data_IF_822496927725
#
_entry.id   IF_822496927725
#
_cell.length_a   1.000
_cell.length_b   1.000
_cell.length_c   1.000
_cell.angle_alpha   90.00
_cell.angle_beta   90.00
_cell.angle_gamma   90.00
#
_symmetry.space_group_name_H-M   'P 1'
#
loop_
_entity.id
_entity.type
_entity.pdbx_description
1 polymer ?
#
# COMPACT_ATOMS: atom_id res chain seq x y z
N UNK A 1 -8.00 9.62 7.45
CA UNK A 1 -6.54 10.11 6.39
C UNK A 1 -6.67 9.08 5.56
N UNK A 2 -6.25 8.72 4.05
CA UNK A 2 -6.31 7.72 3.32
C UNK A 2 -5.93 7.96 2.04
N UNK A 3 -5.19 7.04 1.17
CA UNK A 3 -4.45 7.50 -0.36
C UNK A 3 -5.55 7.74 -1.29
N UNK A 4 -7.31 7.45 -0.89
CA UNK A 4 -7.91 7.05 -1.84
C UNK A 4 -8.74 8.72 -2.00
N UNK A 5 -8.42 9.53 -0.72
CA UNK A 5 -8.82 10.82 -0.61
C UNK A 5 -8.28 11.90 -1.53
N UNK A 6 -8.98 12.76 -2.17
CA UNK A 6 -8.71 13.82 -3.14
C UNK A 6 -7.56 14.62 -2.84
N UNK A 7 -7.45 15.03 -1.22
CA UNK A 7 -6.44 16.29 -0.62
C UNK A 7 -4.80 15.17 -0.71
N UNK A 8 -5.27 14.04 -0.77
CA UNK A 8 -3.96 13.28 -0.45
C UNK A 8 -3.17 13.09 -1.80
N UNK A 9 -4.37 12.56 -3.05
CA UNK A 9 -4.24 12.20 -4.17
C UNK A 9 -3.30 13.69 -4.79
N UNK A 10 -4.57 14.60 -4.85
CA UNK A 10 -4.04 15.65 -5.72
C UNK A 10 -2.64 16.23 -4.80
N UNK A 11 -2.49 16.08 -3.87
CA UNK A 11 -0.69 16.67 -3.36
C UNK A 11 0.02 15.48 -3.83
N UNK A 12 0.05 14.07 -4.01
CA UNK A 12 0.68 13.52 -4.58
C UNK A 12 1.18 14.19 -6.28
N UNK A 13 -0.17 14.29 -6.93
CA UNK A 13 -0.13 15.09 -8.27
C UNK A 13 0.71 15.89 -8.62
N UNK A 14 0.64 17.08 -7.39
CA UNK A 14 1.12 18.07 -7.80
C UNK A 14 2.19 18.22 -7.69
N UNK A 15 3.19 17.46 -6.23
CA UNK A 15 4.47 16.94 -6.10
C UNK A 15 4.67 16.31 -6.92
N UNK A 16 4.38 15.15 -8.09
CA UNK A 16 4.97 14.69 -9.36
C UNK A 16 5.22 15.92 -10.44
N UNK A 17 3.79 16.70 -10.61
CA UNK A 17 3.83 17.75 -11.75
C UNK A 17 5.15 18.85 -11.83
N UNK A 18 5.54 19.17 -9.96
CA UNK A 18 6.54 19.95 -9.65
C UNK A 18 7.89 18.97 -10.34
N UNK A 19 8.32 17.61 -9.49
CA UNK A 19 9.77 16.85 -9.67
C UNK A 19 9.45 17.25 -11.79
N UNK A 20 8.50 16.89 -12.56
CA UNK A 20 8.46 17.11 -13.54
C UNK A 20 9.04 18.20 -14.46
N UNK A 21 8.46 19.59 -13.84
CA UNK A 21 8.53 20.88 -14.64
C UNK A 21 9.87 21.48 -14.01
N UNK A 22 11.13 20.42 -12.89
CA UNK A 22 12.23 20.62 -12.59
C UNK A 22 13.33 19.39 -12.94
N UNK A 23 13.01 18.56 -13.93
CA UNK A 23 13.45 17.06 -14.00
C UNK A 23 14.95 17.35 -14.51
N UNK A 24 15.00 18.27 -14.95
CA UNK A 24 16.65 18.36 -15.73
C UNK A 24 17.15 19.61 -15.02
N UNK A 25 16.53 20.60 -14.42
CA UNK A 25 17.00 21.94 -13.19
C UNK A 25 18.08 21.36 -12.34
N UNK A 26 18.62 21.70 -11.30
CA UNK A 26 19.70 21.87 -10.77
C UNK A 26 20.71 20.97 -10.62
N UNK A 27 21.64 20.89 -10.20
CA UNK A 27 22.71 20.15 -9.79
C UNK A 27 23.79 20.37 -11.36
N UNK A 28 25.16 20.27 -11.15
CA UNK A 28 26.13 20.22 -12.28
C UNK A 28 26.37 18.94 -12.64
N UNK A 29 25.59 17.89 -12.51
CA UNK A 29 26.35 16.63 -12.93
C UNK A 29 24.89 15.44 -13.11
N UNK A 30 24.97 14.36 -13.93
CA UNK A 30 23.57 13.51 -13.87
C UNK A 30 23.15 12.86 -12.15
N UNK A 31 24.57 12.59 -11.32
CA UNK A 31 24.44 12.03 -10.35
C UNK A 31 23.74 13.05 -9.31
N UNK A 32 23.75 14.43 -9.43
CA UNK A 32 22.88 15.22 -8.37
C UNK A 32 21.69 15.55 -8.72
N UNK A 33 21.33 15.46 -10.13
CA UNK A 33 20.50 15.11 -10.35
C UNK A 33 19.53 14.14 -10.14
N UNK A 34 20.40 13.24 -10.44
CA UNK A 34 19.29 12.34 -9.61
C UNK A 34 18.90 11.99 -8.46
N UNK A 35 19.68 11.97 -7.35
CA UNK A 35 20.08 12.36 -6.20
C UNK A 35 18.63 13.16 -5.59
N UNK A 36 18.62 14.28 -5.70
CA UNK A 36 17.42 15.17 -6.24
C UNK A 36 15.97 14.42 -6.65
N UNK A 37 15.83 14.10 -7.43
CA UNK A 37 14.80 13.35 -7.94
C UNK A 37 14.43 12.32 -6.90
N UNK A 38 15.12 11.30 -6.85
CA UNK A 38 15.26 10.57 -5.42
C UNK A 38 14.67 11.22 -4.06
N UNK A 39 15.39 12.29 -3.95
CA UNK A 39 14.75 12.98 -2.34
C UNK A 39 13.22 13.05 -2.49
N UNK A 40 13.20 13.75 -4.10
CA UNK A 40 11.35 14.92 -4.36
C UNK A 40 10.65 13.54 -4.34
N UNK A 41 10.89 12.30 -4.70
CA UNK A 41 10.09 11.25 -4.81
C UNK A 41 9.93 10.94 -3.22
N UNK A 42 10.70 10.76 -2.45
CA UNK A 42 10.79 9.84 -0.93
C UNK A 42 9.71 10.88 -0.41
N UNK A 43 9.86 12.74 -0.38
CA UNK A 43 9.41 13.05 0.19
C UNK A 43 8.00 13.35 -0.42
N UNK A 44 7.43 12.81 -1.39
CA UNK A 44 6.07 12.43 -2.45
C UNK A 44 5.27 11.69 -1.35
N UNK A 45 6.25 10.55 -1.36
CA UNK A 45 5.80 9.33 -0.29
C UNK A 45 5.71 9.84 1.03
N UNK A 46 6.55 10.18 1.36
CA UNK A 46 6.74 10.32 3.19
C UNK A 46 5.00 11.74 3.29
N UNK A 47 5.04 12.47 2.66
CA UNK A 47 3.97 13.85 2.50
C UNK A 47 2.35 12.94 2.80
N UNK A 48 2.21 11.90 1.53
CA UNK A 48 1.26 11.05 1.16
C UNK A 48 0.70 10.18 2.10
N UNK A 49 1.65 9.61 3.10
CA UNK A 49 1.70 8.20 3.63
C UNK A 49 2.10 8.57 5.40
N UNK A 50 1.86 10.30 5.98
CA UNK A 50 1.58 10.33 7.11
C UNK A 50 0.60 9.79 8.13
N UNK A 51 -0.53 9.70 7.98
CA UNK A 51 -1.63 8.75 8.60
C UNK A 51 -0.97 7.22 9.08
N UNK A 52 -0.16 6.74 8.24
CA UNK A 52 0.44 5.52 8.09
C UNK A 52 2.27 5.50 8.96
N UNK A 53 2.88 4.49 9.14
CA UNK A 53 4.21 4.08 8.80
C UNK A 53 4.78 4.35 7.74
N UNK A 54 5.26 5.42 7.03
CA UNK A 54 5.73 4.75 5.86
C UNK A 54 6.89 4.70 5.25
N UNK A 55 6.52 3.77 4.21
CA UNK A 55 7.22 2.83 4.15
C UNK A 55 8.71 3.41 3.94
N UNK A 56 9.97 2.56 4.46
CA UNK A 56 11.27 2.53 3.75
C UNK A 56 11.43 2.67 2.12
N UNK A 57 11.90 4.07 1.35
CA UNK A 57 12.35 4.33 0.19
C UNK A 57 13.67 4.02 -0.42
N UNK A 58 13.80 3.13 -1.12
CA UNK A 58 14.84 2.39 -2.04
C UNK A 58 15.09 2.44 -3.20
N UNK A 59 16.11 3.47 -3.93
CA UNK A 59 16.41 3.22 -4.98
C UNK A 59 17.49 2.23 -5.49
N UNK A 60 16.96 1.24 -6.74
CA UNK A 60 17.89 0.11 -6.90
C UNK A 60 17.35 -0.28 -8.48
N UNK A 61 18.35 -1.13 -9.26
CA UNK A 61 17.34 -1.97 -9.79
C UNK A 61 16.35 -2.97 -9.79
N UNK A 62 15.22 -2.56 -10.07
CA UNK A 62 14.35 -3.63 -9.81
C UNK A 62 14.29 -5.32 -11.26
N UNK A 63 13.97 -6.14 -10.79
CA UNK A 63 13.47 -7.47 -12.16
C UNK A 63 12.91 -6.66 -13.46
N UNK A 64 12.83 -5.26 -13.63
CA UNK A 64 11.43 -4.84 -15.01
C UNK A 64 10.94 -4.59 -14.86
N UNK A 65 10.02 -3.58 -13.35
CA UNK A 65 9.53 -2.60 -12.86
C UNK A 65 9.56 -1.99 -12.73
N UNK A 66 8.44 -0.69 -12.44
CA UNK A 66 9.01 0.57 -11.94
C UNK A 66 8.97 0.86 -10.81
N UNK A 67 8.64 -0.12 -9.48
CA UNK A 67 8.60 -0.33 -8.46
C UNK A 67 8.16 -1.34 -7.50
N UNK A 68 8.18 -1.60 -6.43
CA UNK A 68 7.79 -3.03 -5.67
C UNK A 68 7.64 -2.28 -4.16
N UNK A 69 6.52 -3.22 -3.47
CA UNK A 69 6.48 -2.80 -2.11
C UNK A 69 6.68 -4.16 -1.87
N UNK A 70 7.50 -4.36 -0.85
CA UNK A 70 7.86 -5.63 0.33
C UNK A 70 7.27 -5.14 1.41
N UNK A 71 6.11 -5.80 1.79
CA UNK A 71 5.10 -5.88 3.28
C UNK A 71 5.92 -6.44 4.28
N UNK A 72 7.06 -7.15 4.25
CA UNK A 72 7.58 -7.89 5.15
C UNK A 72 9.00 -6.83 5.84
N UNK A 73 9.32 -6.34 4.64
CA UNK A 73 10.24 -5.16 5.28
C UNK A 73 10.06 -3.87 5.41
N UNK A 74 8.53 -4.07 4.97
CA UNK A 74 8.22 -2.46 4.82
C UNK A 74 8.62 -1.34 3.82
N UNK A 75 9.33 -1.95 2.58
CA UNK A 75 10.10 -1.14 1.75
C UNK A 75 9.35 -0.84 0.97
N UNK A 76 9.34 0.59 -0.16
CA UNK A 76 9.22 0.52 -1.19
C UNK A 76 10.47 0.36 -1.94
N UNK A 77 10.87 -0.30 -2.64
CA UNK A 77 12.02 -0.45 -3.93
C UNK A 77 11.22 0.58 -5.15
N UNK A 78 11.99 1.62 -5.57
CA UNK A 78 11.72 2.57 -7.12
C UNK A 78 12.91 2.26 -7.68
N UNK A 79 12.94 1.59 -8.79
CA UNK A 79 13.41 1.29 -10.25
C UNK A 79 14.24 2.66 -10.51
N UNK A 80 15.78 2.93 -9.90
CA UNK A 80 16.69 4.28 -10.13
C UNK A 80 17.12 4.11 -11.34
N UNK A 81 16.90 3.00 -12.58
CA UNK A 81 17.04 3.25 -14.09
C UNK A 81 16.06 4.39 -14.36
N UNK A 82 15.37 4.89 -13.94
CA UNK A 82 13.64 5.48 -14.79
C UNK A 82 14.54 7.04 -14.07
N UNK A 83 15.00 7.37 -12.47
CA UNK A 83 15.34 8.82 -11.83
C UNK A 83 17.18 9.15 -12.58
N UNK A 84 17.66 7.92 -12.95
CA UNK A 84 19.10 8.47 -13.42
C UNK A 84 18.60 9.00 -15.08
N UNK A 85 17.59 8.75 -15.39
CA UNK A 85 17.77 9.37 -17.10
C UNK A 85 17.06 11.00 -17.37
N UNK A 86 18.05 11.42 -17.63
CA UNK A 86 17.53 13.09 -18.23
C UNK A 86 16.86 12.90 -19.33
N UNK A 87 16.74 12.13 -19.95
CA UNK A 87 16.10 12.11 -20.95
C UNK A 87 14.62 10.90 -20.96
N UNK A 88 14.26 11.13 -19.88
CA UNK A 88 13.07 10.19 -19.72
C UNK A 88 11.89 11.18 -20.39
N UNK A 89 10.93 9.75 -20.96
CA UNK A 89 9.89 10.49 -22.19
C UNK A 89 8.70 10.59 -21.10
N UNK A 90 8.10 11.53 -21.16
CA UNK A 90 6.00 11.81 -20.81
C UNK A 90 5.60 10.73 -20.35
N UNK A 91 5.93 9.82 -21.10
CA UNK A 91 4.87 8.71 -20.67
C UNK A 91 5.77 7.26 -19.48
N UNK A 92 6.86 7.68 -20.07
CA UNK A 92 7.85 7.12 -18.64
C UNK A 92 7.76 7.27 -17.16
N UNK A 93 7.78 8.52 -16.90
CA UNK A 93 7.53 9.43 -16.05
C UNK A 93 6.44 9.51 -15.19
N UNK A 94 4.88 9.63 -16.49
CA UNK A 94 3.37 9.27 -15.66
C UNK A 94 3.43 7.94 -15.19
N UNK A 95 3.96 6.25 -16.02
CA UNK A 95 3.72 5.29 -15.42
C UNK A 95 5.24 5.28 -14.31
N UNK A 96 6.19 6.08 -13.91
CA UNK A 96 7.03 5.61 -12.89
C UNK A 96 6.07 6.17 -11.60
N UNK A 97 5.49 7.85 -11.41
CA UNK A 97 4.86 8.09 -10.51
C UNK A 97 3.57 7.14 -10.33
N UNK A 98 3.02 6.79 -10.99
CA UNK A 98 1.33 6.11 -11.12
C UNK A 98 1.94 4.71 -10.24
N UNK A 99 2.99 4.19 -10.64
CA UNK A 99 3.37 2.38 -10.10
C UNK A 99 3.58 2.90 -8.26
N UNK A 100 4.25 3.89 -8.83
CA UNK A 100 5.08 4.51 -7.31
C UNK A 100 3.67 4.34 -6.18
N UNK A 101 2.78 5.38 -6.81
CA UNK A 101 1.40 5.53 -5.74
C UNK A 101 0.74 4.00 -5.76
N UNK A 102 0.51 3.17 -6.50
CA UNK A 102 0.22 1.80 -6.67
C UNK A 102 0.85 1.12 -5.69
N UNK A 103 2.15 0.93 -5.69
CA UNK A 103 2.97 0.49 -4.49
C UNK A 103 2.51 0.74 -2.94
N UNK A 104 2.68 2.18 -2.76
CA UNK A 104 2.19 2.83 -1.82
C UNK A 104 0.62 2.50 -1.28
N UNK A 105 0.19 2.26 -1.93
CA UNK A 105 -1.54 2.00 -1.84
C UNK A 105 -1.61 0.87 -1.27
N UNK A 106 -0.91 -0.95 -2.01
CA UNK A 106 -0.49 -2.10 -0.80
C UNK A 106 0.14 -1.62 0.66
N UNK A 107 0.76 -0.67 0.38
CA UNK A 107 1.54 -0.49 2.26
C UNK A 107 0.24 0.06 2.89
N UNK A 108 -0.72 0.85 2.10
CA UNK A 108 -1.71 1.15 3.28
C UNK A 108 -3.53 0.30 3.47
N UNK A 109 -3.12 -1.09 2.57
CA UNK A 109 -4.50 -2.05 2.69
C UNK A 109 -3.67 -3.02 3.46
N UNK A 110 -2.57 -3.17 4.16
CA UNK A 110 -1.49 -3.89 4.91
C UNK A 110 -1.68 -3.04 6.39
N UNK A 111 -1.45 -1.91 6.06
CA UNK A 111 -1.41 -1.47 7.49
C UNK A 111 -3.34 -0.89 7.71
N UNK A 112 -4.34 -1.15 6.99
CA UNK A 112 -5.52 -1.06 7.03
C UNK A 112 -6.41 -2.22 7.64
N UNK A 113 -5.40 -3.67 7.21
CA UNK A 113 -5.83 -4.53 7.85
C UNK A 113 -5.73 -4.74 8.89
N UNK A 114 -4.19 -4.77 9.39
CA UNK A 114 -3.66 -4.09 10.99
C UNK A 114 -4.50 -3.50 11.80
N UNK A 115 -4.69 -2.40 11.32
CA UNK A 115 -5.62 -1.52 12.18
C UNK A 115 -6.80 -1.83 12.22
N UNK A 116 -7.69 -2.68 11.45
CA UNK A 116 -8.95 -3.42 11.74
C UNK A 116 -8.81 -4.51 12.26
N UNK A 117 -7.56 -5.20 12.81
CA UNK A 117 -7.84 -6.02 13.69
C UNK A 117 -7.37 -5.69 14.75
N UNK A 118 -6.48 -4.87 15.00
CA UNK A 118 -6.17 -4.18 16.27
C UNK A 118 -7.62 -3.01 16.81
N UNK A 119 -8.27 -3.18 16.13
CA UNK A 119 -9.61 -2.77 16.32
C UNK A 119 -10.85 -3.43 16.69
N UNK A 120 -10.37 -4.91 16.89
CA UNK A 120 -11.40 -5.88 16.92
C UNK A 120 -12.29 -5.75 15.35
N UNK A 121 -12.47 -5.27 14.87
CA UNK A 121 -13.08 -5.35 13.73
C UNK A 121 -13.25 -6.20 12.51
N UNK A 122 -11.87 -6.75 12.29
CA UNK A 122 -11.42 -7.73 11.48
C UNK A 122 -10.72 -8.74 12.52
N UNK A 123 -11.40 -10.00 11.86
CA UNK A 123 -10.76 -11.38 12.32
C UNK A 123 -9.79 -12.34 11.24
N UNK A 124 -8.91 -13.26 11.47
CA UNK A 124 -8.39 -13.71 10.59
C UNK A 124 -9.15 -14.95 10.35
N UNK A 125 -8.92 -15.26 9.22
CA UNK A 125 -9.51 -16.41 8.47
C UNK A 125 -9.97 -17.49 9.08
N UNK A 126 -8.42 -18.09 9.22
CA UNK A 126 -7.75 -19.40 10.31
C UNK A 126 -8.24 -19.37 11.60
N UNK A 127 -9.06 -18.46 12.47
CA UNK A 127 -8.90 -18.29 13.40
C UNK A 127 -10.26 -19.38 14.14
N UNK A 128 -10.60 -20.82 14.08
CA UNK A 128 -11.13 -21.98 14.94
C UNK A 128 -10.07 -21.75 15.78
N UNK A 129 -11.01 -21.96 16.66
CA UNK A 129 -10.85 -21.65 18.39
C UNK A 129 -9.29 -22.38 18.75
N UNK A 130 -9.15 -23.26 17.74
CA UNK A 130 -8.12 -24.51 18.70
C UNK A 130 -6.51 -23.40 17.79
N UNK A 131 -6.82 -22.20 16.96
CA UNK A 131 -4.99 -21.55 17.01
C UNK A 131 -5.09 -20.92 17.80
N UNK A 132 -6.03 -19.66 18.17
CA UNK A 132 -6.31 -19.12 19.81
C UNK A 132 -6.18 -19.72 21.28
N UNK A 133 -6.06 -20.95 21.02
CA UNK A 133 -5.67 -21.65 22.12
C UNK A 133 -4.23 -21.83 22.33
N UNK A 134 -3.35 -21.86 21.45
CA UNK A 134 -1.69 -21.58 20.88
C UNK A 134 -1.40 -20.47 21.19
N UNK A 135 -2.08 -19.28 20.37
CA UNK A 135 -1.36 -17.44 20.93
C UNK A 135 -1.32 -17.38 22.61
N UNK A 136 -2.94 -18.03 23.76
CA UNK A 136 -2.77 -17.52 25.06
C UNK A 136 -1.41 -18.07 25.32
N UNK A 137 -0.55 -18.82 25.05
CA UNK A 137 1.04 -18.91 25.95
C UNK A 137 1.89 -18.11 25.49
N UNK A 138 0.92 -17.29 26.12
CA UNK A 138 1.78 -15.74 26.49
C UNK A 138 2.08 -15.47 28.25
N UNK A 139 3.33 -15.81 28.62
CA UNK A 139 3.77 -14.65 29.76
C UNK A 139 3.49 -16.04 30.90
N UNK A 140 4.50 -15.78 32.34
CA UNK A 140 4.76 -16.20 33.38
C UNK A 140 3.00 -15.75 34.10
N UNK A 141 1.90 -15.94 33.99
CA UNK A 141 0.71 -15.28 34.80
C UNK A 141 0.53 -16.92 35.26
N UNK A 142 0.75 -17.03 36.30
CA UNK A 142 0.09 -18.22 37.54
C UNK A 142 -0.97 -18.92 37.06
N UNK A 143 -1.24 -20.05 37.36
CA UNK A 143 -2.60 -21.45 36.89
C UNK A 143 -3.61 -20.59 37.27
N UNK A 144 -4.00 -19.83 38.31
CA UNK A 144 -5.36 -18.79 37.95
C UNK A 144 -5.83 -17.58 37.63
N UNK A 145 -4.78 -17.11 36.76
CA UNK A 145 -4.63 -16.44 35.78
C UNK A 145 -5.06 -16.77 34.24
N UNK A 146 -4.80 -17.89 34.21
CA UNK A 146 -5.42 -18.68 33.01
C UNK A 146 -6.64 -19.62 33.00
N UNK A 147 -6.90 -19.77 34.16
CA UNK A 147 -8.60 -20.66 34.59
C UNK A 147 -9.21 -19.65 34.37
N UNK A 148 -9.08 -18.00 34.80
CA UNK A 148 -10.35 -16.76 34.88
C UNK A 148 -10.12 -16.08 33.69
N UNK A 149 -8.89 -16.25 32.65
CA UNK A 149 -9.65 -16.08 31.69
C UNK A 149 -9.86 -17.45 30.59
N UNK A 150 -9.99 -18.46 30.86
CA UNK A 150 -10.30 -19.47 30.57
C UNK A 150 -11.98 -19.40 31.07
N UNK A 151 -12.80 -19.32 32.03
CA UNK A 151 -13.81 -19.48 32.97
C UNK A 151 -14.28 -17.96 31.72
N UNK A 152 -13.74 -16.99 31.66
CA UNK A 152 -14.20 -15.69 30.74
C UNK A 152 -14.33 -16.16 29.46
N UNK A 153 -13.86 -16.93 28.48
CA UNK A 153 -13.93 -17.08 27.71
C UNK A 153 -15.12 -18.33 27.13
N UNK A 154 -15.20 -19.44 28.26
CA UNK A 154 -16.33 -20.50 28.36
C UNK A 154 -17.69 -19.61 29.27
N UNK A 155 -17.67 -18.99 29.54
CA UNK A 155 -19.06 -18.32 29.96
C UNK A 155 -19.64 -17.26 28.86
N UNK A 156 -18.59 -17.42 28.06
CA UNK A 156 -19.29 -16.00 27.00
C UNK A 156 -18.99 -14.43 27.25
N UNK A 157 -18.53 -14.08 28.54
CA UNK A 157 -18.45 -13.32 29.04
C UNK A 157 -17.37 -12.63 29.19
N UNK A 158 -16.90 -12.34 28.04
CA UNK A 158 -15.81 -10.44 27.39
C UNK A 158 -17.02 -9.45 28.02
N UNK A 159 -16.24 -9.46 28.75
CA UNK A 159 -17.11 -7.83 30.08
C UNK A 159 -17.16 -6.73 29.01
N UNK A 160 -17.43 -6.53 27.38
CA UNK A 160 -17.72 -5.61 26.69
C UNK A 160 -18.34 -6.46 25.79
N UNK A 161 -18.72 -7.78 25.38
CA UNK A 161 -19.53 -8.28 24.26
C UNK A 161 -18.65 -8.93 22.90
N UNK A 162 -17.26 -7.88 23.22
CA UNK A 162 -15.88 -7.85 22.24
C UNK A 162 -15.05 -8.55 22.74
N UNK A 163 -14.74 -9.60 21.58
CA UNK A 163 -13.47 -10.71 21.87
C UNK A 163 -12.67 -9.60 22.18
N UNK A 164 -11.34 -9.76 22.80
CA UNK A 164 -9.84 -8.94 23.20
C UNK A 164 -9.51 -8.63 22.05
N UNK A 165 -9.06 -7.54 21.07
CA UNK A 165 -8.11 -7.62 19.98
C UNK A 165 -6.70 -8.18 20.63
N UNK A 166 -6.43 -9.04 19.02
CA UNK A 166 -5.35 -9.65 18.96
C UNK A 166 -4.07 -9.25 19.79
N UNK A 167 -3.23 -9.56 20.52
CA UNK A 167 -1.91 -8.65 20.68
C UNK A 167 -1.21 -8.01 19.17
N UNK A 168 -0.41 -7.02 19.42
CA UNK A 168 0.05 -6.67 18.01
C UNK A 168 1.36 -7.80 17.80
N UNK A 169 1.97 -8.55 18.64
CA UNK A 169 3.14 -9.62 18.18
C UNK A 169 2.57 -10.39 17.45
N UNK A 170 0.97 -10.96 17.91
CA UNK A 170 0.14 -11.79 16.77
C UNK A 170 -0.10 -11.53 15.80
N UNK A 171 -0.12 -10.44 15.55
CA UNK A 171 -1.13 -9.44 14.66
C UNK A 171 0.48 -9.71 13.66
N UNK A 172 1.53 -9.45 13.90
CA UNK A 172 2.62 -8.41 13.05
C UNK A 172 3.26 -10.19 12.47
N UNK A 173 2.86 -11.20 13.62
CA UNK A 173 3.34 -12.48 12.99
C UNK A 173 2.60 -13.11 11.74
N UNK A 174 1.35 -13.17 12.16
CA UNK A 174 0.36 -13.37 10.65
C UNK A 174 0.54 -12.88 9.90
N UNK A 175 0.48 -11.35 9.62
CA UNK A 175 0.64 -10.64 8.39
C UNK A 175 1.73 -10.61 8.21
N UNK A 176 3.09 -10.92 8.76
CA UNK A 176 4.29 -10.92 8.10
C UNK A 176 5.00 -9.32 8.03
N UNK A 177 4.04 -8.81 8.79
CA UNK A 177 4.83 -7.37 8.60
C UNK A 177 5.52 -6.93 9.86
N UNK A 178 6.72 -5.54 10.02
CA UNK A 178 6.75 -5.05 11.10
C UNK A 178 6.35 -5.07 12.28
N UNK A 179 6.53 -4.96 13.71
CA UNK A 179 5.65 -4.91 14.89
C UNK A 179 5.99 -3.81 14.85
N UNK A 180 6.38 -2.87 14.59
CA UNK A 180 6.47 -0.99 14.26
C UNK A 180 5.36 -0.53 13.90
N UNK A 181 5.17 -1.00 12.91
CA UNK A 181 4.15 -0.77 12.07
C UNK A 181 2.55 -1.02 12.21
N UNK A 182 2.52 -2.55 13.20
CA UNK A 182 1.22 -3.00 13.85
C UNK A 182 1.49 -2.04 14.81
N UNK A 183 2.42 -2.05 15.63
CA UNK A 183 2.02 -1.30 17.07
C UNK A 183 1.55 0.26 16.88
N UNK A 184 2.18 0.93 15.50
CA UNK A 184 1.37 2.23 15.00
C UNK A 184 0.50 2.26 15.08
N UNK A 185 -0.40 1.32 13.68
CA UNK A 185 -1.72 1.05 13.59
C UNK A 185 -2.88 1.08 14.88
N UNK A 186 -2.35 0.10 16.06
CA UNK A 186 -2.84 -0.33 17.24
C UNK A 186 -3.31 1.22 17.86
N UNK A 187 -2.05 1.87 18.00
CA UNK A 187 -2.22 3.14 18.80
C UNK A 187 -3.01 4.15 17.95
N UNK A 188 -3.46 3.86 16.56
CA UNK A 188 -4.63 4.31 15.74
C UNK A 188 -5.67 3.93 15.60
N UNK A 189 -6.21 2.68 16.45
CA UNK A 189 -6.75 1.52 16.06
C UNK A 189 -8.67 2.63 15.65
N UNK A 190 -8.53 3.35 16.21
CA UNK A 190 -9.84 4.41 16.78
C UNK A 190 -10.13 4.87 14.92
N UNK A 191 -9.18 4.95 14.33
CA UNK A 191 -9.55 5.59 12.69
C UNK A 191 -9.68 4.87 11.89
N UNK A 192 -9.85 3.40 12.13
CA UNK A 192 -10.62 2.18 11.09
C UNK A 192 -12.03 2.76 11.19
N UNK A 193 -12.70 2.43 12.14
CA UNK A 193 -14.22 3.11 11.93
C UNK A 193 -13.98 4.56 11.15
N UNK A 194 -13.30 5.50 11.11
CA UNK A 194 -13.85 7.05 10.04
C UNK A 194 -13.46 6.17 9.15
N UNK A 195 -12.32 5.54 8.69
CA UNK A 195 -11.87 4.75 7.55
C UNK A 195 -13.12 3.62 6.73
N UNK A 196 -13.61 3.23 7.33
CA UNK A 196 -15.29 2.44 6.96
C UNK A 196 -15.94 3.56 6.75
N UNK A 197 -16.45 4.72 7.29
CA UNK A 197 -17.68 5.66 6.99
C UNK A 197 -17.34 6.42 6.02
N UNK A 198 -15.59 6.12 5.50
CA UNK A 198 -15.25 7.09 4.42
C UNK A 198 -16.62 7.00 3.05
N UNK A 199 -16.57 7.68 1.67
CA UNK A 199 -17.01 7.60 1.14
C UNK A 199 -16.46 6.37 0.23
N UNK A 200 -17.22 5.45 -0.16
CA UNK A 200 -16.41 3.93 -0.74
C UNK A 200 -15.76 4.71 -1.98
N UNK A 201 -14.77 4.33 -2.51
CA UNK A 201 -14.43 4.54 -4.11
C UNK A 201 -15.24 3.56 -5.02
N UNK A 202 -15.20 3.97 -5.95
CA UNK A 202 -15.91 3.91 -7.47
C UNK A 202 -15.90 2.25 -7.88
N UNK A 203 -14.51 1.97 -7.62
CA UNK A 203 -13.70 1.14 -8.26
C UNK A 203 -13.76 0.04 -6.94
N UNK A 204 -14.43 0.11 -5.77
CA UNK A 204 -14.33 -1.01 -5.11
C UNK A 204 -15.59 -1.96 -5.91
N UNK A 205 -15.23 -3.33 -5.08
CA UNK A 205 -15.88 -4.37 -6.00
C UNK A 205 -17.07 -4.96 -4.98
N UNK A 206 -16.86 -4.62 -3.55
CA UNK A 206 -17.58 -4.75 -2.25
C UNK A 206 -18.36 -3.65 -2.26
N UNK A 207 -20.06 -4.24 -1.92
CA UNK A 207 -20.72 -3.26 -1.38
C UNK A 207 -20.21 -1.93 -0.26
N UNK A 208 -19.26 -2.69 0.91
CA UNK A 208 -19.14 -1.59 1.59
C UNK A 208 -17.28 -1.95 1.95
N UNK A 209 -16.51 -1.00 2.40
CA UNK A 209 -15.56 -0.44 2.43
C UNK A 209 -14.80 -2.03 3.59
N UNK A 210 -15.41 -2.39 4.74
CA UNK A 210 -15.61 -3.01 5.51
C UNK A 210 -15.29 -4.81 4.60
N UNK A 211 -16.27 -4.81 3.84
CA UNK A 211 -16.23 -6.43 3.01
C UNK A 211 -15.09 -6.14 2.21
N UNK A 212 -14.65 -4.63 1.42
CA UNK A 212 -13.52 -4.59 0.54
C UNK A 212 -12.15 -4.97 1.55
N UNK A 213 -11.92 -4.98 2.50
CA UNK A 213 -11.24 -5.08 3.28
C UNK A 213 -11.33 -6.64 3.46
N UNK A 214 -12.12 -7.05 4.22
CA UNK A 214 -11.70 -8.64 4.47
C UNK A 214 -11.39 -9.55 3.04
N UNK A 215 -11.66 -9.11 1.75
CA UNK A 215 -11.61 -9.51 0.61
C UNK A 215 -9.59 -9.29 0.75
N UNK A 216 -9.22 -8.16 0.79
CA UNK A 216 -7.95 -8.02 1.11
C UNK A 216 -7.15 -8.76 2.13
N UNK A 217 -7.52 -9.27 3.08
CA UNK A 217 -7.36 -10.02 4.52
C UNK A 217 -7.79 -11.57 3.94
N UNK A 218 -8.67 -11.94 3.00
CA UNK A 218 -8.47 -13.44 2.56
C UNK A 218 -7.24 -13.37 0.79
N UNK A 219 -7.34 -12.73 0.61
CA UNK A 219 -6.27 -12.82 -0.64
C UNK A 219 -4.91 -12.91 0.05
N UNK A 220 -4.43 -11.91 1.09
CA UNK A 220 -3.32 -12.18 1.91
C UNK A 220 -3.14 -13.37 2.46
N UNK A 221 -3.77 -13.62 3.63
CA UNK A 221 -3.89 -15.05 3.49
C UNK A 221 -3.87 -16.47 3.21
N UNK A 222 -4.30 -16.95 1.88
CA UNK A 222 -3.91 -17.61 0.75
C UNK A 222 -2.71 -17.49 0.53
N UNK A 223 -1.99 -16.37 0.05
CA UNK A 223 -0.69 -16.25 -0.07
C UNK A 223 0.45 -16.87 1.04
N UNK A 224 0.00 -16.63 2.22
CA UNK A 224 0.91 -16.83 3.48
C UNK A 224 0.52 -18.17 3.68
N UNK A 225 -0.30 -19.21 3.27
CA UNK A 225 -0.43 -20.53 3.90
C UNK A 225 -0.03 -21.37 2.43
N UNK A 226 1.12 -22.03 2.13
CA UNK A 226 1.55 -23.09 1.58
C UNK A 226 1.40 -23.04 0.00
N UNK A 227 0.49 -22.17 -0.48
CA UNK A 227 0.37 -22.44 -1.79
C UNK A 227 0.79 -21.41 -3.07
N UNK A 228 1.58 -20.21 -2.76
CA UNK A 228 2.25 -19.69 -3.78
C UNK A 228 3.63 -20.60 -4.58
N UNK A 229 4.19 -21.26 -4.40
CA UNK A 229 4.94 -21.87 -5.06
C UNK A 229 4.65 -23.35 -6.04
N UNK A 230 3.92 -23.65 -5.94
CA UNK A 230 2.47 -24.25 -7.02
C UNK A 230 2.10 -23.60 -8.03
N UNK A 231 1.25 -22.27 -7.22
CA UNK A 231 0.80 -22.11 -8.63
C UNK A 231 1.45 -20.90 -9.19
N UNK A 232 2.77 -20.70 -9.36
CA UNK A 232 3.77 -19.85 -10.18
C UNK A 232 4.56 -20.65 -11.07
N UNK A 233 4.63 -21.82 -10.81
CA UNK A 233 5.77 -22.80 -11.60
C UNK A 233 4.16 -23.59 -12.41
N UNK A 234 2.77 -23.20 -13.35
CA UNK A 234 2.50 -23.86 -14.25
C UNK A 234 2.94 -22.75 -15.37
N UNK A 235 3.49 -23.48 -16.65
CA UNK A 235 4.12 -23.23 -17.73
C UNK A 235 3.50 -21.90 -18.23
N UNK A 236 4.22 -21.35 -18.94
CA UNK A 236 4.30 -20.11 -19.86
C UNK A 236 3.22 -20.56 -21.04
N UNK A 237 2.41 -19.67 -21.35
CA UNK A 237 2.16 -19.60 -22.88
C UNK A 237 1.17 -17.90 -23.03
N UNK A 238 0.41 -17.68 -21.71
CA UNK A 238 -0.09 -16.10 -22.02
C UNK A 238 -0.37 -15.03 -20.88
N UNK A 239 0.98 -14.58 -20.89
CA UNK A 239 1.60 -13.46 -20.45
C UNK A 239 0.09 -12.32 -20.10
N UNK A 240 -1.05 -12.12 -20.80
CA UNK A 240 -1.95 -11.60 -20.81
C UNK A 240 -3.07 -12.13 -19.85
N UNK A 241 -2.91 -13.68 -19.54
CA UNK A 241 -3.95 -14.72 -18.86
C UNK A 241 -3.72 -14.16 -17.69
N UNK A 242 -2.11 -14.68 -17.12
CA UNK A 242 -1.41 -14.73 -15.64
C UNK A 242 -2.07 -12.92 -15.56
N UNK A 243 -1.92 -11.89 -16.19
CA UNK A 243 -1.80 -10.02 -16.08
C UNK A 243 -3.32 -10.35 -15.90
N UNK A 244 -4.48 -10.69 -16.36
CA UNK A 244 -5.58 -10.74 -15.77
C UNK A 244 -6.05 -11.20 -14.50
N UNK A 245 -5.24 -12.55 -14.31
CA UNK A 245 -5.45 -13.16 -13.27
C UNK A 245 -4.88 -11.86 -11.92
N UNK A 246 -3.83 -11.51 -12.28
CA UNK A 246 -3.32 -10.83 -11.32
C UNK A 246 -3.89 -9.37 -10.73
N UNK A 247 -4.79 -9.05 -12.05
CA UNK A 247 -5.23 -7.91 -11.55
C UNK A 247 -6.69 -8.35 -11.22
N UNK A 248 -6.95 -9.12 -11.35
CA UNK A 248 -8.70 -9.81 -10.47
C UNK A 248 -8.20 -9.87 -9.50
N UNK A 249 -7.05 -9.85 -8.41
CA UNK A 249 -7.09 -9.86 -7.16
C UNK A 249 -7.40 -8.44 -6.30
N UNK A 250 -8.34 -8.84 -5.11
CA UNK A 250 -8.60 -7.37 -4.35
C UNK A 250 -7.78 -6.48 -4.03
N UNK A 251 -7.00 -6.93 -3.99
CA UNK A 251 -5.65 -5.81 -3.85
C UNK A 251 -5.08 -5.67 -4.79
N UNK A 252 -5.23 -6.05 -5.82
CA UNK A 252 -4.72 -5.24 -6.86
C UNK A 252 -5.21 -4.07 -7.78
N UNK A 253 -6.84 -5.21 -7.85
CA UNK A 253 -7.34 -4.04 -8.21
C UNK A 253 -7.74 -2.98 -7.84
N UNK A 254 -8.15 -2.78 -6.26
CA UNK A 254 -8.15 -1.68 -5.58
C UNK A 254 -6.66 -0.69 -6.07
N UNK A 255 -5.80 -1.26 -6.59
CA UNK A 255 -4.38 -0.65 -6.57
C UNK A 255 -4.23 -0.11 -7.67
N UNK A 256 -4.89 -0.72 -8.94
CA UNK A 256 -4.94 -0.14 -10.16
C UNK A 256 -5.94 0.66 -10.31
N UNK A 257 -7.01 0.46 -9.30
CA UNK A 257 -8.00 1.77 -9.67
C UNK A 257 -7.39 3.16 -9.41
N UNK A 258 -6.78 2.97 -8.04
CA UNK A 258 -6.14 4.70 -7.63
C UNK A 258 -4.99 4.96 -8.67
N UNK A 259 -4.44 3.40 -9.46
CA UNK A 259 -3.26 4.03 -10.00
C UNK A 259 -3.48 4.79 -11.76
N UNK A 260 -5.05 4.06 -11.90
CA UNK A 260 -5.35 4.66 -13.22
C UNK A 260 -5.76 6.03 -13.42
N UNK A 261 -6.26 6.54 -11.95
CA UNK A 261 -6.87 8.29 -11.63
C UNK A 261 -5.73 9.00 -11.50
N UNK A 262 -4.74 8.66 -10.52
CA UNK A 262 -3.29 8.95 -10.63
C UNK A 262 -3.18 9.15 -11.70
N UNK A 263 -2.57 8.39 -12.74
CA UNK A 263 -1.91 8.67 -14.56
C UNK A 263 -2.99 9.56 -14.94
N UNK A 264 -3.77 9.91 -14.95
CA UNK A 264 -4.86 10.88 -15.54
C UNK A 264 -4.67 12.11 -15.22
N UNK A 265 -4.65 12.15 -13.59
CA UNK A 265 -5.08 13.73 -13.27
C UNK A 265 -3.11 14.23 -13.43
N UNK A 266 -1.98 13.26 -13.33
CA UNK A 266 -0.99 13.94 -13.67
C UNK A 266 -0.36 14.38 -14.95
N UNK A 267 -1.57 13.64 -16.26
CA UNK A 267 -1.87 13.95 -17.43
C UNK A 267 -2.29 14.98 -17.60
N UNK A 268 -3.09 15.31 -16.88
CA UNK A 268 -4.16 16.57 -16.81
C UNK A 268 -3.10 17.87 -16.54
N UNK A 269 -2.84 17.43 -15.28
CA UNK A 269 -1.79 18.21 -14.24
C UNK A 269 -0.29 19.01 -15.40
N UNK A 270 0.57 18.03 -15.96
CA UNK A 270 1.04 18.60 -16.82
C UNK A 270 1.00 19.21 -18.15
N UNK A 271 0.15 18.24 -18.85
CA UNK A 271 -0.58 18.73 -20.30
C UNK A 271 -0.97 20.25 -20.40
N UNK A 272 -1.91 20.44 -19.22
CA UNK A 272 -2.05 22.08 -19.05
C UNK A 272 -1.06 22.97 -18.78
N UNK A 273 0.04 22.57 -17.97
CA UNK A 273 1.64 23.27 -18.20
C UNK A 273 1.91 23.76 -19.09
N UNK A 274 1.62 22.43 -20.58
CA UNK A 274 2.46 22.50 -21.64
C UNK A 274 1.55 23.29 -22.96
N UNK A 275 -0.16 23.65 -22.46
CA UNK A 275 -0.50 24.62 -23.16
C UNK A 275 -0.70 25.62 -23.59
N UNK A 276 -0.07 26.43 -22.16
CA UNK A 276 0.78 27.74 -21.89
C UNK A 276 1.80 27.97 -22.71
N UNK A 277 2.47 27.44 -22.96
CA UNK A 277 3.62 27.18 -23.55
C UNK A 277 3.66 26.80 -25.30
N UNK A 278 2.48 26.42 -25.66
CA UNK A 278 2.02 26.58 -27.34
C UNK A 278 1.45 27.41 -28.23
N UNK A 279 1.36 28.52 -27.17
CA UNK A 279 2.17 29.89 -27.90
C UNK A 279 3.48 30.55 -28.27
N UNK A 280 4.64 29.45 -27.96
CA UNK A 280 5.74 29.50 -28.41
C UNK A 280 6.82 28.60 -29.32
N UNK A 281 6.26 27.50 -29.26
CA UNK A 281 7.44 26.25 -29.64
C UNK A 281 6.86 25.73 -31.18
N UNK A 282 5.45 26.34 -31.80
CA UNK A 282 5.55 25.72 -33.19
C UNK A 282 6.36 26.14 -33.94
N UNK A 283 7.86 26.32 -33.49
CA UNK A 283 8.60 26.42 -34.72
C UNK A 283 10.16 25.40 -34.40
N UNK A 284 9.88 24.67 -33.46
CA UNK A 284 10.93 23.43 -32.95
C UNK A 284 10.88 22.18 -33.34
N UNK A 285 9.57 22.02 -33.67
CA UNK A 285 9.03 20.27 -33.91
C UNK A 285 8.77 20.72 -35.44
N UNK A 286 9.68 20.14 -36.50
CA UNK A 286 8.90 19.87 -37.79
C UNK A 286 8.92 18.76 -38.01
N UNK A 287 7.62 18.43 -38.74
CA UNK A 287 7.12 16.95 -39.07
C UNK A 287 7.39 15.50 -38.90
#
# INVERSE_FOLDING_TARGET
MSLQFDPIRHQFVADCARLWSTWLQGGSSPMERQARREQALTQAIGRTTQFMVPPAVRFAATGGGWASFDWTTWRLTVNHNHTRRDDIRYRNFVELCATVYHETRHAEQFYRIAQGLAAGRLKFPDASAASDRQAMHLGPGGVAARIKAFDAVAQGQSPLGQKPAPPVSVIARRLSIPQHVVQHASTRATYFNNYLNASRPTWFKRPTVLDEINEWMRATGKKTYSEMDAWAQDDDSDRERVNRMYRDLPEENDAHGIEEKVAAEIVQRIGHATDRSRRRNDLLFGP
#
